data_IF_427607523422
#
_entry.id   IF_427607523422
#
_cell.length_a   1.000
_cell.length_b   1.000
_cell.length_c   1.000
_cell.angle_alpha   90.00
_cell.angle_beta   90.00
_cell.angle_gamma   90.00
#
_symmetry.space_group_name_H-M   'P 1'
#
loop_
_entity.id
_entity.type
_entity.pdbx_description
1 polymer ?
#
# COMPACT_ATOMS: atom_id res chain seq x y z
N UNK A 1 2.36 19.06 -8.63
CA UNK A 1 1.73 18.12 -8.16
C UNK A 1 0.65 17.39 -9.04
N UNK A 2 0.63 16.05 -9.36
CA UNK A 2 -1.24 15.86 -9.74
C UNK A 2 -1.87 14.95 -9.13
N UNK A 3 -3.07 14.92 -8.54
CA UNK A 3 -3.91 14.57 -7.83
C UNK A 3 -4.85 13.26 -8.75
N UNK A 4 -4.94 12.19 -8.33
CA UNK A 4 -5.25 11.11 -9.04
C UNK A 4 -6.28 9.90 -8.04
N UNK A 5 -6.97 9.07 -8.62
CA UNK A 5 -7.48 8.10 -7.69
C UNK A 5 -6.60 7.50 -6.92
N UNK A 6 -6.72 6.97 -5.88
CA UNK A 6 -5.97 6.47 -4.94
C UNK A 6 -5.74 4.66 -5.63
N UNK A 7 -6.09 4.21 -6.83
CA UNK A 7 -6.02 2.99 -7.68
C UNK A 7 -5.14 3.06 -8.88
N UNK A 8 -5.36 4.55 -9.63
CA UNK A 8 -4.49 4.99 -10.72
C UNK A 8 -3.47 5.22 -10.39
N UNK A 9 -2.75 5.42 -9.02
CA UNK A 9 -1.88 5.30 -8.69
C UNK A 9 -1.02 3.86 -8.12
N UNK A 10 -1.26 3.06 -7.30
CA UNK A 10 -1.78 2.04 -7.49
C UNK A 10 -0.99 0.91 -8.82
N UNK A 11 -1.82 1.53 -9.84
CA UNK A 11 -1.63 0.84 -11.31
C UNK A 11 -0.06 1.62 -11.70
N UNK A 12 0.13 2.44 -11.63
CA UNK A 12 1.71 3.47 -12.22
C UNK A 12 2.35 2.50 -10.56
N UNK A 13 2.70 1.94 -9.88
CA UNK A 13 3.48 1.24 -8.86
C UNK A 13 3.56 0.27 -9.80
N UNK A 14 2.63 -0.70 -9.50
CA UNK A 14 2.99 -1.93 -10.19
C UNK A 14 3.36 -2.05 -12.03
N UNK A 15 2.90 -0.79 -12.34
CA UNK A 15 3.20 -1.26 -13.85
C UNK A 15 4.81 -0.51 -14.33
N UNK A 16 5.10 -0.23 -13.28
CA UNK A 16 6.58 0.23 -13.09
C UNK A 16 7.62 0.01 -13.32
N UNK A 17 8.56 -0.21 -14.70
CA UNK A 17 9.59 -0.88 -14.95
C UNK A 17 11.13 -0.72 -13.70
N UNK A 18 10.87 -0.80 -12.62
CA UNK A 18 11.76 -0.93 -11.53
C UNK A 18 11.56 -2.12 -10.95
N UNK A 19 12.63 -2.56 -10.03
CA UNK A 19 12.63 -3.85 -9.26
C UNK A 19 11.37 -3.75 -8.00
N UNK A 20 10.68 -4.53 -7.81
CA UNK A 20 9.19 -4.55 -6.92
C UNK A 20 10.01 -5.35 -5.45
N UNK A 21 11.45 -5.71 -5.71
CA UNK A 21 11.60 -5.78 -4.18
C UNK A 21 12.14 -4.55 -3.41
N UNK A 22 12.78 -3.18 -3.97
CA UNK A 22 13.44 -2.46 -3.90
C UNK A 22 11.78 -0.72 -2.77
N UNK A 23 10.59 -1.52 -3.44
CA UNK A 23 9.53 -0.64 -2.52
C UNK A 23 9.50 -0.38 -1.47
N UNK A 24 9.39 0.58 -0.72
CA UNK A 24 9.42 -0.05 0.66
C UNK A 24 7.67 0.69 1.18
N UNK A 25 7.06 1.25 2.16
CA UNK A 25 6.28 1.39 2.53
C UNK A 25 5.66 2.11 3.67
N UNK A 26 5.20 3.28 4.63
CA UNK A 26 4.92 3.38 6.00
C UNK A 26 4.06 3.91 5.92
N UNK A 27 2.78 3.72 7.03
CA UNK A 27 1.56 4.23 7.13
C UNK A 27 0.65 3.52 8.39
N UNK A 28 -0.24 4.96 8.50
CA UNK A 28 -1.32 4.28 9.74
C UNK A 28 -2.30 5.74 9.16
N UNK A 29 -3.24 5.69 10.57
CA UNK A 29 -4.26 6.54 10.19
C UNK A 29 -3.90 7.79 10.22
N UNK A 30 -4.71 8.55 9.39
CA UNK A 30 -4.41 9.92 9.55
C UNK A 30 -4.54 10.84 10.49
N UNK A 31 -3.61 11.85 10.21
CA UNK A 31 -3.81 13.13 10.99
C UNK A 31 -5.20 13.48 11.75
N UNK A 32 -6.16 13.61 10.76
CA UNK A 32 -7.34 13.97 11.08
C UNK A 32 -8.46 13.07 9.91
N UNK A 33 -10.04 13.03 10.26
CA UNK A 33 -10.91 12.80 9.74
C UNK A 33 -10.90 11.02 9.92
N UNK A 34 -11.72 10.40 8.98
CA UNK A 34 -11.72 8.76 8.93
C UNK A 34 -10.37 8.66 7.78
N UNK A 35 -10.09 7.49 7.89
CA UNK A 35 -8.92 6.87 6.59
C UNK A 35 -7.38 6.33 6.98
N UNK A 36 -6.90 5.90 6.47
CA UNK A 36 -5.54 5.74 6.34
C UNK A 36 -4.69 6.79 5.37
N UNK A 37 -3.33 6.78 5.45
CA UNK A 37 -2.57 7.39 4.98
C UNK A 37 -0.77 6.54 4.88
N UNK A 38 -0.88 6.38 3.86
CA UNK A 38 0.62 5.51 3.73
C UNK A 38 1.52 6.54 2.25
N UNK A 39 2.88 6.36 2.74
CA UNK A 39 3.93 6.43 1.79
C UNK A 39 4.53 5.58 1.10
N UNK A 40 4.13 5.71 -0.15
CA UNK A 40 5.53 3.85 -0.65
C UNK A 40 6.73 4.97 -1.34
N UNK A 41 7.59 4.46 -1.42
CA UNK A 41 9.10 4.53 -1.87
C UNK A 41 10.00 3.71 -2.33
N UNK A 42 10.48 3.87 -3.80
CA UNK A 42 11.48 3.61 -4.08
C UNK A 42 12.54 4.55 -4.55
N UNK A 43 13.91 3.56 -4.67
CA UNK A 43 15.25 4.72 -5.13
C UNK A 43 15.15 5.32 -6.64
N UNK A 44 15.08 4.04 -7.21
CA UNK A 44 14.36 5.02 -9.00
C UNK A 44 13.17 5.15 -9.03
N UNK A 45 12.26 4.78 -8.18
CA UNK A 45 10.79 4.58 -9.08
C UNK A 45 9.84 6.17 -8.63
N UNK A 46 10.36 6.90 -7.48
CA UNK A 46 9.67 7.79 -7.03
C UNK A 46 9.27 7.67 -5.36
N UNK A 47 8.55 8.68 -4.82
CA UNK A 47 7.95 8.75 -3.48
C UNK A 47 5.89 9.01 -3.71
N UNK A 48 5.66 8.58 -3.24
CA UNK A 48 4.22 8.32 -3.41
C UNK A 48 3.26 8.55 -2.48
N UNK A 49 2.23 9.51 -2.17
CA UNK A 49 1.22 9.58 -0.96
C UNK A 49 0.40 9.24 -1.28
N UNK A 50 -0.61 8.30 -0.63
CA UNK A 50 -2.19 8.08 -1.17
C UNK A 50 -2.27 8.19 0.48
N UNK A 51 -3.62 8.54 0.62
CA UNK A 51 -4.83 8.81 1.60
C UNK A 51 -6.34 7.92 1.01
N UNK A 52 -6.73 7.09 2.32
CA UNK A 52 -8.03 5.97 1.60
C UNK A 52 -8.76 6.30 2.88
N UNK A 53 -10.00 5.66 2.72
CA UNK A 53 -11.51 5.33 3.26
C UNK A 53 -12.10 4.52 2.81
N UNK A 54 -12.31 3.46 4.45
CA UNK A 54 -13.43 2.67 3.58
C UNK A 54 -14.91 3.39 4.16
N UNK A 55 -15.61 3.08 2.33
CA UNK A 55 -16.65 3.78 2.17
C UNK A 55 -17.45 2.93 2.72
N UNK A 56 -17.27 1.45 2.79
CA UNK A 56 -18.24 0.34 3.48
C UNK A 56 -17.40 -0.60 3.60
N UNK A 57 -17.91 -2.20 3.92
CA UNK A 57 -16.97 -3.05 3.89
C UNK A 57 -16.40 -3.94 3.06
N UNK A 58 -16.97 -3.17 1.84
CA UNK A 58 -16.46 -3.74 0.50
C UNK A 58 -15.79 -2.94 -0.57
N UNK A 59 -15.97 -2.08 -0.36
CA UNK A 59 -15.10 -0.53 -1.12
C UNK A 59 -14.49 0.78 -0.07
N UNK A 60 -13.19 0.04 -0.70
CA UNK A 60 -12.20 1.49 -0.46
C UNK A 60 -12.13 2.40 -1.20
N UNK A 61 -11.98 3.55 -1.39
CA UNK A 61 -11.95 5.44 -1.77
C UNK A 61 -10.93 6.11 -1.14
N UNK A 62 -10.52 6.71 -2.03
CA UNK A 62 -9.13 7.52 -2.22
C UNK A 62 -8.71 8.32 -3.04
N UNK A 63 -7.70 9.18 -2.54
CA UNK A 63 -6.60 10.21 -3.37
C UNK A 63 -4.94 9.84 -3.13
N UNK A 64 -4.82 10.22 -4.36
CA UNK A 64 -2.99 10.12 -4.13
C UNK A 64 -2.30 10.80 -5.20
N UNK A 65 -0.76 11.15 -4.70
CA UNK A 65 -0.12 11.73 -5.79
C UNK A 65 1.56 11.36 -5.40
N UNK A 66 2.03 11.34 -6.62
CA UNK A 66 3.58 11.37 -6.55
C UNK A 66 4.00 12.45 -6.11
N UNK A 67 4.65 12.70 -5.17
CA UNK A 67 5.45 13.56 -3.82
C UNK A 67 6.75 13.88 -4.35
N UNK A 68 7.47 12.54 -4.77
CA UNK A 68 8.94 12.82 -5.12
C UNK A 68 9.21 11.97 -6.36
N UNK A 69 10.31 12.57 -7.06
CA UNK A 69 10.73 11.70 -8.34
C UNK A 69 11.94 10.40 -8.27
N UNK A 70 12.21 10.54 -7.00
CA UNK A 70 13.52 9.13 -6.60
C UNK A 70 12.83 9.30 -4.81
N UNK A 71 13.72 8.49 -4.29
CA UNK A 71 13.68 8.39 -2.90
C UNK A 71 15.23 8.64 -2.61
N UNK A 72 15.90 9.89 -2.10
CA UNK A 72 17.28 9.85 -1.32
C UNK A 72 17.00 9.26 0.18
N UNK A 73 18.38 9.60 0.28
CA UNK A 73 18.58 9.02 1.92
C UNK A 73 17.60 9.78 3.37
N UNK A 74 17.17 11.05 2.45
CA UNK A 74 16.59 11.93 3.38
C UNK A 74 15.42 11.20 4.31
N UNK A 75 14.49 11.24 2.67
CA UNK A 75 13.29 10.37 2.87
C UNK A 75 13.16 9.17 3.15
N UNK A 76 14.21 8.55 3.12
CA UNK A 76 14.75 7.31 2.89
C UNK A 76 14.80 6.66 4.32
N UNK A 77 15.39 7.15 5.39
CA UNK A 77 15.17 7.25 6.57
C UNK A 77 13.93 7.00 7.44
N UNK A 78 12.95 7.41 6.80
CA UNK A 78 11.57 7.55 7.31
C UNK A 78 11.04 5.81 6.73
N UNK A 79 11.26 5.26 6.04
CA UNK A 79 10.75 4.43 5.12
C UNK A 79 11.41 3.07 5.83
N UNK A 80 10.72 1.72 5.91
CA UNK A 80 11.29 0.72 6.87
C UNK A 80 12.47 -0.16 6.08
N UNK A 81 13.46 -0.36 6.53
CA UNK A 81 14.70 -1.27 6.50
C UNK A 81 14.37 -2.57 5.49
N UNK A 82 15.11 -3.22 4.27
CA UNK A 82 14.53 -4.40 3.40
C UNK A 82 14.40 -5.73 4.58
N UNK A 83 14.86 -5.40 5.90
CA UNK A 83 14.73 -6.58 6.75
C UNK A 83 13.60 -6.55 7.96
N UNK A 84 13.31 -5.41 8.14
CA UNK A 84 11.76 -5.47 8.31
C UNK A 84 10.69 -6.30 7.96
N UNK A 85 9.98 -6.70 9.48
CA UNK A 85 8.60 -7.59 9.04
C UNK A 85 7.92 -7.61 8.50
N UNK A 86 6.82 -8.04 7.48
CA UNK A 86 5.76 -7.46 6.96
C UNK A 86 6.19 -6.89 5.50
N UNK A 87 5.16 -6.96 5.04
CA UNK A 87 5.33 -6.65 3.41
C UNK A 87 3.98 -6.27 3.04
N UNK A 88 3.70 -5.53 2.03
CA UNK A 88 2.67 -5.53 1.20
C UNK A 88 2.71 -6.01 -0.27
N UNK A 89 1.31 -6.00 -0.66
CA UNK A 89 0.78 -7.05 -1.64
C UNK A 89 0.00 -6.35 -2.40
N UNK A 90 -0.18 -6.33 -3.92
CA UNK A 90 -1.45 -5.78 -4.83
C UNK A 90 -1.89 -6.89 -4.91
N UNK A 91 -3.00 -6.99 -4.36
CA UNK A 91 -4.05 -8.30 -4.60
C UNK A 91 -4.67 -8.21 -6.20
N UNK A 92 -3.86 -8.92 -6.98
CA UNK A 92 -4.67 -9.39 -8.29
C UNK A 92 -5.98 -10.56 -8.25
N UNK A 93 -7.14 -9.88 -8.22
CA UNK A 93 -8.80 -10.53 -8.30
C UNK A 93 -8.50 -11.86 -9.79
N UNK A 94 -8.41 -13.05 -9.69
CA UNK A 94 -9.37 -14.03 -10.53
C UNK A 94 -9.36 -13.13 -11.91
N UNK A 95 -9.41 -13.25 -12.99
CA UNK A 95 -10.18 -12.85 -14.49
C UNK A 95 -10.95 -13.57 -15.01
N UNK A 96 -10.99 -15.15 -14.44
CA UNK A 96 -11.92 -16.06 -14.76
C UNK A 96 -12.23 -17.43 -13.61
N UNK A 97 -13.15 -18.04 -13.95
CA UNK A 97 -13.11 -19.30 -13.31
C UNK A 97 -11.93 -20.35 -13.43
N UNK A 98 -11.25 -20.60 -14.87
CA UNK A 98 -10.44 -21.22 -14.59
C UNK A 98 -8.77 -20.81 -14.34
N UNK A 99 -8.99 -19.77 -14.16
CA UNK A 99 -7.76 -18.51 -13.89
C UNK A 99 -7.82 -18.62 -11.75
N UNK A 100 -8.72 -18.87 -11.51
CA UNK A 100 -9.69 -18.89 -10.08
C UNK A 100 -8.77 -20.61 -9.55
N UNK A 101 -9.40 -21.49 -10.43
CA UNK A 101 -8.98 -22.85 -10.24
C UNK A 101 -7.42 -23.19 -10.58
N UNK A 102 -7.06 -22.47 -11.18
CA UNK A 102 -5.19 -22.45 -11.31
C UNK A 102 -4.76 -21.62 -10.35
N UNK A 103 -5.04 -20.41 -9.40
CA UNK A 103 -4.72 -19.93 -8.36
C UNK A 103 -5.00 -20.94 -7.16
N UNK A 104 -5.77 -21.33 -7.52
CA UNK A 104 -6.38 -21.86 -5.77
C UNK A 104 -5.26 -23.19 -6.06
N UNK A 105 -5.08 -24.26 -7.20
CA UNK A 105 -4.67 -25.26 -7.29
C UNK A 105 -2.52 -24.99 -6.67
N UNK A 106 -2.32 -23.76 -7.22
CA UNK A 106 -0.74 -23.56 -6.85
C UNK A 106 -0.90 -22.93 -6.08
N UNK A 107 -1.54 -22.07 -4.99
CA UNK A 107 -2.16 -21.77 -3.52
C UNK A 107 -1.74 -23.40 -2.69
N UNK A 108 -2.33 -24.26 -3.20
CA UNK A 108 -2.35 -25.40 -2.15
C UNK A 108 -0.82 -26.05 -2.34
N UNK A 109 -0.45 -26.46 -3.79
CA UNK A 109 0.83 -26.52 -3.50
C UNK A 109 1.66 -26.18 -2.69
N UNK A 110 2.01 -25.21 -2.96
CA UNK A 110 2.68 -24.03 -1.87
C UNK A 110 2.86 -24.01 -0.67
N UNK A 111 1.19 -24.36 0.22
CA UNK A 111 1.09 -24.60 1.68
C UNK A 111 1.39 -26.19 1.61
N UNK A 112 1.23 -27.18 1.25
CA UNK A 112 2.08 -28.38 1.16
C UNK A 112 3.44 -28.44 1.37
N UNK A 113 4.07 -27.78 0.48
CA UNK A 113 5.76 -27.95 0.14
C UNK A 113 6.30 -26.89 1.60
N UNK A 114 5.55 -26.01 2.46
CA UNK A 114 5.94 -25.75 3.54
C UNK A 114 5.45 -26.28 4.46
N UNK A 115 4.64 -26.79 4.69
CA UNK A 115 4.26 -27.99 5.55
C UNK A 115 5.30 -29.09 5.53
N UNK A 116 6.31 -29.14 4.54
CA UNK A 116 7.07 -30.59 4.28
C UNK A 116 8.33 -30.18 5.05
N UNK A 117 9.05 -29.17 4.55
CA UNK A 117 9.92 -28.29 4.50
C UNK A 117 10.75 -27.37 5.12
N UNK A 118 11.68 -27.45 6.28
CA UNK A 118 11.98 -26.07 6.72
C UNK A 118 12.51 -25.24 6.10
N UNK A 119 11.06 -24.19 6.18
CA UNK A 119 11.14 -22.55 5.56
C UNK A 119 11.03 -21.62 6.16
N UNK A 120 11.29 -20.40 6.23
CA UNK A 120 11.16 -19.47 6.79
C UNK A 120 9.56 -18.70 6.86
N UNK A 121 9.35 -17.70 7.82
CA UNK A 121 7.59 -17.11 7.44
C UNK A 121 7.86 -16.09 6.24
N UNK A 122 8.69 -15.60 5.85
CA UNK A 122 9.01 -15.10 4.32
C UNK A 122 8.86 -15.47 2.80
N UNK A 123 9.16 -16.76 3.20
CA UNK A 123 9.28 -17.66 2.16
C UNK A 123 8.15 -18.06 2.12
N UNK A 124 7.30 -18.64 2.72
CA UNK A 124 6.11 -19.05 3.09
C UNK A 124 5.36 -17.73 2.37
N UNK A 125 5.49 -16.63 2.64
CA UNK A 125 4.78 -15.40 2.43
C UNK A 125 4.75 -14.92 0.49
N UNK A 126 6.39 -15.16 0.36
CA UNK A 126 6.51 -14.77 -0.83
C UNK A 126 6.10 -15.72 -2.56
N UNK A 127 6.29 -17.26 -1.71
CA UNK A 127 5.74 -18.00 -2.38
C UNK A 127 4.13 -18.03 -2.23
N UNK A 128 3.25 -17.80 -1.47
CA UNK A 128 1.98 -17.63 -1.22
C UNK A 128 1.76 -16.22 -2.43
N UNK A 129 2.47 -15.34 -2.36
CA UNK A 129 2.01 -14.08 -3.12
C UNK A 129 2.22 -14.19 -4.64
N UNK A 130 3.13 -15.02 -4.88
CA UNK A 130 3.65 -15.76 -6.26
C UNK A 130 2.40 -16.33 -7.04
N UNK A 131 2.09 -17.49 -5.71
CA UNK A 131 0.34 -18.37 -6.54
C UNK A 131 -0.33 -17.69 -6.86
N UNK A 132 -0.41 -16.60 -6.76
CA UNK A 132 -1.79 -16.01 -6.54
C UNK A 132 -1.50 -14.90 -7.88
N UNK A 133 -0.49 -14.91 -8.14
CA UNK A 133 0.17 -13.66 -9.18
C UNK A 133 0.10 -12.29 -8.44
N UNK A 134 0.21 -11.92 -7.15
CA UNK A 134 0.14 -11.16 -6.64
C UNK A 134 1.49 -10.30 -6.26
N UNK A 135 2.24 -9.28 -6.63
CA UNK A 135 3.35 -8.86 -6.46
C UNK A 135 3.71 -8.53 -5.10
N UNK A 136 4.23 -9.52 -4.48
CA UNK A 136 5.05 -9.23 -3.00
C UNK A 136 5.73 -7.93 -3.40
N UNK A 137 5.74 -6.38 -2.77
CA UNK A 137 6.53 -5.86 -2.53
C UNK A 137 7.36 -5.34 -1.25
N UNK A 138 8.40 -4.92 -0.98
CA UNK A 138 9.38 -4.98 -0.45
C UNK A 138 8.63 -4.43 1.20
N UNK A 139 9.40 -4.22 1.82
CA UNK A 139 8.37 -3.37 3.67
C UNK A 139 8.00 -3.21 3.69
N UNK A 140 6.68 -3.25 4.56
CA UNK A 140 6.11 -1.82 5.57
C UNK A 140 5.89 -2.03 6.60
N UNK A 141 6.09 -0.45 6.93
CA UNK A 141 5.54 -0.60 8.48
C UNK A 141 4.32 0.46 8.87
N UNK A 142 2.82 -0.77 9.33
CA UNK A 142 1.74 -0.32 9.00
C UNK A 142 1.04 -0.38 10.50
N UNK A 143 0.47 1.02 11.17
CA UNK A 143 0.24 1.09 12.36
C UNK A 143 -1.53 1.17 12.21
N UNK A 144 -2.60 -0.31 12.81
CA UNK A 144 -3.95 0.09 12.36
C UNK A 144 -4.37 1.10 13.34
N UNK A 145 -3.73 1.21 14.64
CA UNK A 145 -4.46 1.99 15.63
C UNK A 145 -4.12 3.41 15.34
N UNK A 146 -2.70 3.80 15.51
CA UNK A 146 -2.42 5.01 15.79
C UNK A 146 -1.38 6.01 14.11
N UNK A 147 -1.44 6.81 14.22
CA UNK A 147 -0.44 7.25 12.89
C UNK A 147 1.48 7.07 13.74
N UNK A 148 2.02 6.40 12.66
CA UNK A 148 3.35 6.62 13.09
C UNK A 148 4.15 8.13 13.14
N UNK A 149 5.31 8.01 14.16
CA UNK A 149 6.07 8.92 13.77
C UNK A 149 6.45 9.09 12.77
N UNK A 150 6.99 8.55 12.01
CA UNK A 150 7.51 8.44 10.71
C UNK A 150 6.83 9.04 9.79
N UNK A 151 5.40 8.74 9.34
CA UNK A 151 4.37 8.83 8.76
C UNK A 151 3.88 10.44 9.08
N UNK A 152 4.04 11.10 9.98
CA UNK A 152 4.24 12.25 10.78
C UNK A 152 4.73 12.94 10.26
N UNK A 153 6.41 12.96 10.16
CA UNK A 153 7.75 13.34 9.72
C UNK A 153 7.48 13.36 7.97
N UNK A 154 7.02 12.32 7.40
CA UNK A 154 6.78 12.23 5.60
C UNK A 154 5.79 13.73 5.62
N UNK A 155 4.97 13.74 6.34
CA UNK A 155 3.85 14.64 5.83
C UNK A 155 4.02 16.13 6.54
N UNK A 156 4.81 16.65 7.45
CA UNK A 156 5.54 17.84 7.79
C UNK A 156 6.74 18.19 6.35
N UNK A 157 7.40 17.31 6.08
CA UNK A 157 8.23 17.10 5.03
C UNK A 157 7.35 17.70 3.54
N UNK A 158 6.30 16.98 3.07
CA UNK A 158 5.54 17.28 2.00
C UNK A 158 4.31 17.66 2.17
N UNK A 159 4.70 18.68 3.07
CA UNK A 159 3.01 19.77 4.05
C UNK A 159 2.13 20.30 2.66
N UNK A 160 2.62 20.57 1.79
CA UNK A 160 1.80 21.50 0.59
C UNK A 160 0.78 19.86 -0.12
N UNK A 161 1.51 18.54 -0.49
CA UNK A 161 0.90 17.46 -0.93
C UNK A 161 -0.21 16.79 0.35
N UNK A 162 0.33 16.96 1.75
CA UNK A 162 -0.65 16.53 2.79
C UNK A 162 -1.71 17.29 3.02
N UNK A 163 -1.38 19.05 2.75
CA UNK A 163 -2.74 19.24 2.63
C UNK A 163 -3.87 19.34 1.49
N UNK A 164 -3.36 19.36 0.15
CA UNK A 164 -3.97 18.96 -1.12
C UNK A 164 -4.52 17.80 -0.65
N UNK A 165 -4.13 16.85 -0.11
CA UNK A 165 -4.90 15.51 -0.33
C UNK A 165 -5.96 15.31 0.84
N UNK A 166 -5.70 15.98 1.21
CA UNK A 166 -6.53 16.08 2.80
C UNK A 166 -7.73 16.70 2.36
N UNK A 167 -7.72 17.86 1.77
CA UNK A 167 -8.84 18.54 1.10
C UNK A 167 -9.49 17.41 0.00
N UNK A 168 -9.17 17.40 -0.81
CA UNK A 168 -9.71 16.54 -1.66
C UNK A 168 -9.90 15.03 -1.40
N UNK A 169 -9.48 14.36 -0.06
CA UNK A 169 -9.58 13.01 0.20
C UNK A 169 -11.61 13.55 1.41
N UNK A 170 -11.29 14.71 2.00
CA UNK A 170 -12.49 15.23 2.45
C UNK A 170 -13.45 15.96 1.60
N UNK A 171 -13.92 16.16 0.36
CA UNK A 171 -14.69 16.34 -0.51
C UNK A 171 -15.69 14.89 -0.62
N UNK A 172 -14.49 13.96 -0.88
CA UNK A 172 -14.70 12.71 -1.03
C UNK A 172 -15.58 11.84 -0.43
N UNK A 173 -15.18 12.07 1.07
CA UNK A 173 -15.71 11.25 2.39
C UNK A 173 -17.41 12.15 2.82
N UNK A 174 -17.17 13.73 2.23
CA UNK A 174 -18.34 14.38 2.33
C UNK A 174 -19.29 13.52 1.56
N UNK A 175 -18.98 13.79 -0.21
CA UNK A 175 -20.10 13.13 -1.30
C UNK A 175 -20.50 11.54 -0.76
N UNK A 176 -19.65 11.06 -0.24
CA UNK A 176 -20.41 9.44 0.51
C UNK A 176 -21.07 9.23 1.90
N UNK A 177 -20.63 10.57 2.25
CA UNK A 177 -21.96 11.09 3.80
C UNK A 177 -21.15 9.38 4.69
N UNK A 178 -19.75 9.47 4.88
CA UNK A 178 -18.45 8.83 5.48
C UNK A 178 -18.45 9.39 6.61
N UNK A 179 -18.57 9.00 7.84
CA UNK A 179 -18.34 9.84 9.34
C UNK A 179 -19.56 10.52 10.02
N UNK A 180 -20.42 10.53 9.12
CA UNK A 180 -21.57 11.18 9.88
C UNK A 180 -22.54 9.92 10.35
N UNK A 181 -22.54 10.21 11.65
CA UNK A 181 -23.10 9.40 12.42
C UNK A 181 -24.47 9.24 11.95
N UNK A 182 -25.82 8.41 12.42
CA UNK A 182 -26.68 8.41 12.03
C UNK A 182 -27.55 9.71 12.66
N UNK A 183 -27.91 10.48 11.98
CA UNK A 183 -28.91 11.88 12.75
C UNK A 183 -30.26 11.55 12.90
#
# INVERSE_FOLDING_TARGET
MRIREWQDIVEDVVEKDVDPDDWRAVGGKRAGGVGEDLYLGHPRGGVYHLKTYAKNPYEVRGVGARVARKLDDEIGSFLPEQETEGRFAVQNPPESEDDAEEKARHLEAVVEAHAEAPTTPNDFFDDVMDALDSPAFGPIDFDRYDRPDSTEELAERFEEAEELLNEELEDLVEEDDVGRGFQ
#
